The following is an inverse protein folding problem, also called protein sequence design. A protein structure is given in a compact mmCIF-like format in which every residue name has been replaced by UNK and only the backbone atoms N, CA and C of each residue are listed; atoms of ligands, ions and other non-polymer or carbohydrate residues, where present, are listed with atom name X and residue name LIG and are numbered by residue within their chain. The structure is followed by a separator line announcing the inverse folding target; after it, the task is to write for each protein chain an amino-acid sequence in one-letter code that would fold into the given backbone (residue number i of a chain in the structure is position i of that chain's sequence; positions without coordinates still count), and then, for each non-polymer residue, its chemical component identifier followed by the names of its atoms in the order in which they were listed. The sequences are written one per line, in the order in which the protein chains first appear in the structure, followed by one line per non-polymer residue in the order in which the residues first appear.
data_IF_317785310806
#
_entry.id   IF_317785310806
#
_cell.length_a   1.000
_cell.length_b   1.000
_cell.length_c   1.000
_cell.angle_alpha   90.00
_cell.angle_beta   90.00
_cell.angle_gamma   90.00
#
_symmetry.space_group_name_H-M   'P 1'
#
loop_
_entity.id
_entity.type
_entity.pdbx_description
1 polymer ?
#
# COMPACT_ATOMS: atom_id res chain seq x y z
N UNK A 1 -1.40 -23.85 -58.37
CA UNK A 1 0.17 -23.68 -57.87
C UNK A 1 0.90 -22.17 -57.73
N UNK A 2 0.18 -21.60 -56.31
CA UNK A 2 0.67 -20.09 -56.66
C UNK A 2 2.19 -20.17 -55.69
N UNK A 3 2.75 -18.71 -56.21
CA UNK A 3 3.94 -19.43 -55.62
C UNK A 3 3.83 -18.47 -54.06
N UNK A 4 4.67 -18.96 -53.19
CA UNK A 4 5.06 -18.63 -51.88
C UNK A 4 6.19 -17.78 -52.05
N UNK A 5 5.97 -16.35 -51.92
CA UNK A 5 7.01 -15.28 -51.55
C UNK A 5 7.76 -15.27 -50.35
N UNK A 6 8.62 -15.97 -49.75
CA UNK A 6 9.25 -16.19 -48.85
C UNK A 6 9.59 -14.64 -48.32
N UNK A 7 8.82 -13.71 -47.64
CA UNK A 7 9.63 -12.89 -46.83
C UNK A 7 9.53 -13.24 -45.64
N UNK A 8 11.12 -13.77 -45.75
CA UNK A 8 12.45 -13.75 -44.82
C UNK A 8 13.73 -12.72 -45.02
N UNK A 9 13.85 -11.73 -43.78
CA UNK A 9 14.81 -10.99 -43.72
C UNK A 9 15.86 -11.69 -43.89
N UNK A 10 16.93 -11.87 -45.12
CA UNK A 10 18.12 -12.32 -44.88
C UNK A 10 18.87 -11.44 -44.54
N UNK A 11 19.52 -11.09 -43.29
CA UNK A 11 20.98 -10.53 -43.07
C UNK A 11 21.78 -11.31 -42.94
N UNK A 12 22.87 -11.03 -43.63
CA UNK A 12 24.48 -12.14 -43.63
C UNK A 12 24.88 -11.99 -42.45
N UNK A 13 25.44 -12.21 -42.13
CA UNK A 13 26.25 -12.83 -40.90
C UNK A 13 27.53 -11.79 -40.85
N UNK A 14 27.90 -11.64 -41.60
CA UNK A 14 29.10 -10.35 -42.25
C UNK A 14 28.23 -8.92 -41.71
N UNK A 15 27.03 -8.53 -42.19
CA UNK A 15 26.21 -7.68 -41.96
C UNK A 15 26.36 -7.32 -40.27
N UNK A 16 25.96 -8.35 -39.77
CA UNK A 16 26.09 -8.09 -37.90
C UNK A 16 26.87 -7.57 -37.72
N UNK A 17 28.51 -8.12 -38.01
CA UNK A 17 29.47 -8.18 -37.61
C UNK A 17 29.82 -6.30 -36.88
N UNK A 18 30.26 -6.15 -35.77
CA UNK A 18 30.88 -4.94 -35.99
C UNK A 18 31.71 -4.06 -36.91
N UNK A 19 31.44 -3.25 -37.37
CA UNK A 19 32.39 -2.43 -38.39
C UNK A 19 33.84 -2.23 -38.19
N UNK A 20 34.43 -2.27 -36.63
CA UNK A 20 35.56 -2.66 -36.29
C UNK A 20 36.43 -3.84 -36.18
N UNK A 21 35.74 -4.93 -36.80
CA UNK A 21 36.19 -6.15 -37.29
C UNK A 21 36.49 -6.61 -35.82
N UNK A 22 36.25 -6.25 -35.03
CA UNK A 22 36.42 -6.79 -33.14
C UNK A 22 35.93 -8.33 -32.68
N UNK A 23 35.15 -8.82 -33.83
CA UNK A 23 34.23 -10.25 -33.59
C UNK A 23 33.29 -10.25 -32.90
N UNK A 24 32.75 -9.47 -32.36
CA UNK A 24 31.40 -8.55 -31.41
C UNK A 24 30.58 -8.12 -32.56
N UNK A 25 28.56 -8.46 -32.32
CA UNK A 25 28.26 -7.66 -33.52
C UNK A 25 27.89 -6.61 -33.19
N UNK A 26 27.64 -5.90 -34.35
CA UNK A 26 27.03 -4.31 -34.39
C UNK A 26 25.71 -4.25 -34.35
N UNK A 27 25.31 -3.27 -33.99
CA UNK A 27 23.63 -3.23 -34.13
C UNK A 27 23.20 -1.37 -34.68
N UNK A 28 21.96 -1.06 -35.38
CA UNK A 28 21.74 0.00 -35.82
C UNK A 28 21.63 1.00 -35.10
N UNK A 29 21.23 1.22 -34.01
CA UNK A 29 21.29 2.31 -32.86
C UNK A 29 22.61 2.70 -32.14
N UNK A 30 23.86 1.65 -32.57
CA UNK A 30 25.05 2.10 -32.36
C UNK A 30 25.95 2.04 -33.86
N UNK A 31 25.23 2.51 -35.07
CA UNK A 31 25.64 2.66 -36.31
C UNK A 31 26.22 1.73 -37.15
N UNK A 32 26.19 0.33 -36.43
CA UNK A 32 27.25 -0.79 -36.84
C UNK A 32 27.87 -0.89 -36.18
N UNK A 33 28.68 -0.94 -34.85
CA UNK A 33 29.60 -1.20 -33.97
C UNK A 33 29.08 -1.90 -32.70
N UNK A 34 29.86 -2.65 -31.94
CA UNK A 34 29.25 -3.32 -30.75
C UNK A 34 29.36 -2.19 -29.93
N UNK A 35 28.90 -2.39 -28.15
CA UNK A 35 28.94 -1.42 -27.16
C UNK A 35 29.82 -0.97 -26.55
N UNK A 36 31.45 -1.75 -27.16
CA UNK A 36 32.83 -1.71 -26.83
C UNK A 36 33.15 -0.52 -27.67
N UNK A 37 33.10 -0.50 -29.15
CA UNK A 37 33.97 0.00 -29.73
C UNK A 37 33.01 1.51 -30.15
N UNK A 38 31.68 1.15 -29.95
CA UNK A 38 30.94 2.60 -29.73
C UNK A 38 31.38 3.83 -28.44
N UNK A 39 31.55 3.02 -27.12
CA UNK A 39 31.75 3.57 -25.99
C UNK A 39 33.50 4.44 -26.31
N UNK A 40 34.17 3.58 -26.82
CA UNK A 40 35.50 4.52 -27.02
C UNK A 40 35.84 5.23 -28.12
N UNK A 41 34.98 4.74 -29.59
CA UNK A 41 34.87 6.00 -29.99
C UNK A 41 33.71 7.43 -29.53
N UNK A 42 32.94 7.11 -28.71
CA UNK A 42 32.33 8.39 -27.93
C UNK A 42 32.87 9.19 -26.91
N UNK A 43 33.84 8.02 -26.40
CA UNK A 43 34.76 9.11 -25.49
C UNK A 43 36.04 9.79 -26.52
N UNK A 44 36.92 9.28 -27.33
CA UNK A 44 37.49 9.96 -27.82
C UNK A 44 36.92 11.36 -28.70
N UNK A 45 35.61 11.17 -29.03
CA UNK A 45 35.21 12.27 -29.48
C UNK A 45 34.47 12.97 -28.63
N UNK A 46 34.66 12.76 -27.29
CA UNK A 46 34.27 13.81 -26.37
C UNK A 46 35.13 14.68 -25.58
N UNK A 47 36.68 13.95 -25.95
CA UNK A 47 37.81 14.40 -25.35
C UNK A 47 38.29 15.72 -26.60
N UNK A 48 37.92 15.51 -27.37
CA UNK A 48 38.42 15.76 -28.95
C UNK A 48 36.84 17.21 -29.04
N UNK A 49 36.31 17.67 -28.29
CA UNK A 49 34.83 18.35 -28.30
C UNK A 49 35.14 19.56 -26.86
N UNK A 50 35.93 19.50 -25.94
CA UNK A 50 36.54 20.25 -25.03
C UNK A 50 36.67 21.26 -24.69
N UNK A 51 35.97 21.79 -26.28
CA UNK A 51 36.83 23.20 -26.83
C UNK A 51 35.92 24.39 -27.08
N UNK A 52 34.70 24.22 -27.08
CA UNK A 52 33.65 25.26 -27.05
C UNK A 52 32.57 24.50 -27.05
N UNK A 53 31.51 25.24 -26.28
CA UNK A 53 30.33 24.99 -25.84
C UNK A 53 29.89 25.86 -27.00
N UNK A 54 28.19 25.99 -27.14
CA UNK A 54 26.82 26.27 -25.64
C UNK A 54 25.89 25.40 -25.75
N UNK A 55 24.78 25.67 -24.51
CA UNK A 55 23.86 24.72 -24.30
C UNK A 55 22.22 24.73 -25.22
N UNK A 56 21.71 23.64 -24.74
CA UNK A 56 20.18 23.46 -25.08
C UNK A 56 19.09 22.56 -24.10
N UNK A 57 18.37 23.08 -24.52
CA UNK A 57 17.04 22.48 -22.89
C UNK A 57 16.34 21.30 -23.58
N UNK A 58 15.86 20.16 -22.91
CA UNK A 58 14.79 19.04 -23.24
C UNK A 58 14.91 18.55 -21.80
N UNK A 59 13.38 18.56 -21.74
CA UNK A 59 12.96 17.50 -20.30
C UNK A 59 13.06 16.24 -20.37
N UNK A 60 13.83 15.81 -19.71
CA UNK A 60 14.01 14.05 -19.24
C UNK A 60 12.68 13.04 -18.63
N UNK A 61 12.41 12.15 -19.27
CA UNK A 61 11.75 11.34 -18.80
C UNK A 61 12.67 10.90 -17.68
N UNK A 62 12.48 9.97 -16.95
CA UNK A 62 12.49 8.93 -15.61
C UNK A 62 13.62 7.77 -16.19
N UNK A 63 14.74 8.19 -16.91
CA UNK A 63 15.09 7.95 -17.46
C UNK A 63 16.61 7.33 -16.51
N UNK A 64 17.00 5.69 -16.61
CA UNK A 64 18.00 4.78 -16.13
C UNK A 64 19.79 5.53 -15.94
N UNK A 65 19.77 6.75 -17.01
CA UNK A 65 20.76 7.31 -17.42
C UNK A 65 21.62 8.11 -16.06
N UNK A 66 20.23 8.58 -15.09
CA UNK A 66 20.88 9.28 -13.44
C UNK A 66 21.43 7.73 -12.82
N UNK A 67 21.01 6.83 -12.55
CA UNK A 67 21.33 5.35 -11.96
C UNK A 67 22.18 5.06 -12.19
N UNK A 68 22.65 4.85 -14.02
CA UNK A 68 24.39 4.43 -14.46
C UNK A 68 25.15 5.17 -13.98
N UNK A 69 24.83 6.58 -13.75
CA UNK A 69 26.21 7.90 -13.50
C UNK A 69 26.25 7.67 -12.13
N UNK A 70 25.47 6.94 -11.36
CA UNK A 70 25.97 6.96 -9.80
C UNK A 70 26.56 5.60 -9.80
N UNK A 71 26.65 4.76 -11.09
CA UNK A 71 27.77 3.31 -11.19
C UNK A 71 29.25 3.98 -11.56
N UNK A 72 29.06 5.27 -12.10
CA UNK A 72 30.36 5.74 -13.15
C UNK A 72 30.89 6.65 -11.40
N UNK A 73 30.17 7.58 -10.35
CA UNK A 73 31.08 7.86 -9.91
C UNK A 73 31.78 7.23 -8.78
N UNK A 74 31.32 6.15 -8.44
CA UNK A 74 32.27 4.73 -8.06
C UNK A 74 33.44 4.96 -8.92
N UNK A 75 33.91 5.06 -9.88
CA UNK A 75 34.90 5.15 -10.60
C UNK A 75 35.22 6.77 -11.36
N UNK A 76 34.68 7.16 -10.96
CA UNK A 76 35.31 8.69 -11.59
C UNK A 76 34.81 9.65 -10.54
N UNK A 77 35.21 10.13 -9.98
CA UNK A 77 35.94 11.50 -8.95
C UNK A 77 36.83 11.72 -8.14
N UNK A 78 37.91 12.12 -8.42
CA UNK A 78 38.62 12.72 -7.35
C UNK A 78 38.55 14.28 -7.34
N UNK A 79 37.41 14.70 -6.53
CA UNK A 79 37.18 16.39 -6.10
C UNK A 79 38.08 16.60 -5.04
N UNK A 80 39.33 17.01 -5.32
CA UNK A 80 40.02 17.01 -3.67
C UNK A 80 39.65 18.89 -3.28
N UNK A 81 38.97 19.53 -4.48
CA UNK A 81 38.87 21.19 -4.00
C UNK A 81 37.53 21.71 -2.55
N UNK A 82 36.66 20.63 -2.84
CA UNK A 82 35.56 20.83 -1.67
C UNK A 82 36.09 20.37 -0.53
N UNK A 83 36.81 19.27 -0.37
CA UNK A 83 37.04 18.88 0.97
C UNK A 83 37.97 19.76 2.14
N UNK A 84 38.73 20.97 1.48
CA UNK A 84 39.19 21.94 2.36
C UNK A 84 38.83 22.76 2.69
N UNK A 85 37.47 23.13 2.34
CA UNK A 85 36.69 24.38 2.86
C UNK A 85 35.23 23.51 3.83
N UNK A 86 34.99 22.27 3.71
CA UNK A 86 34.29 21.78 4.58
C UNK A 86 34.43 20.72 5.53
N UNK A 87 35.65 20.17 5.57
CA UNK A 87 36.40 19.33 6.53
C UNK A 87 37.48 19.65 6.84
N UNK A 88 37.50 20.67 7.75
CA UNK A 88 39.06 21.25 8.43
C UNK A 88 40.26 20.54 8.40
N UNK A 89 41.25 20.47 7.97
CA UNK A 89 42.63 19.84 7.48
C UNK A 89 42.79 19.35 8.96
N UNK A 90 43.76 18.60 9.16
CA UNK A 90 44.05 17.22 9.99
C UNK A 90 44.12 17.87 11.31
N UNK A 91 43.37 18.13 12.36
CA UNK A 91 43.86 18.72 13.24
C UNK A 91 45.36 18.62 14.07
N UNK A 92 46.14 19.38 14.92
CA UNK A 92 47.19 19.08 15.20
C UNK A 92 47.37 17.98 16.19
N UNK A 93 47.89 16.61 16.62
CA UNK A 93 48.31 15.48 16.74
C UNK A 93 47.69 16.03 18.42
N UNK A 94 46.27 15.64 18.67
CA UNK A 94 46.05 15.72 20.29
C UNK A 94 46.56 14.31 20.47
N UNK A 95 46.71 14.04 21.66
CA UNK A 95 47.33 12.99 22.34
C UNK A 95 46.55 11.52 22.40
N UNK A 96 47.48 10.68 22.15
CA UNK A 96 46.94 9.13 21.71
C UNK A 96 45.71 8.95 22.87
N UNK A 97 44.29 9.07 22.76
CA UNK A 97 43.65 7.98 23.67
C UNK A 97 43.76 7.03 23.02
N UNK A 98 43.41 5.34 23.82
CA UNK A 98 43.99 4.27 24.08
C UNK A 98 43.03 3.86 22.67
N UNK A 99 44.04 3.06 22.08
CA UNK A 99 43.51 2.40 20.72
C UNK A 99 42.32 1.16 21.12
N UNK A 100 41.96 1.09 22.89
CA UNK A 100 41.10 0.23 22.95
C UNK A 100 39.77 0.53 23.19
N UNK A 101 39.99 1.72 23.30
CA UNK A 101 38.28 2.56 23.80
C UNK A 101 37.75 2.79 22.60
N UNK A 102 38.55 2.64 20.97
CA UNK A 102 37.59 3.01 19.68
C UNK A 102 37.19 1.37 19.34
N UNK A 103 38.01 0.38 19.79
CA UNK A 103 37.65 -0.66 19.61
C UNK A 103 36.94 -1.38 20.11
N UNK A 104 36.57 -1.33 21.42
CA UNK A 104 35.67 -1.37 22.44
C UNK A 104 34.28 -0.73 21.68
N UNK A 105 34.29 0.24 21.37
CA UNK A 105 33.46 0.68 20.86
C UNK A 105 32.51 0.08 19.50
N UNK A 106 33.71 -0.35 18.86
CA UNK A 106 33.50 -0.88 17.00
C UNK A 106 32.72 -2.08 17.66
N UNK A 107 33.22 -3.10 18.53
CA UNK A 107 32.74 -4.42 19.13
C UNK A 107 31.04 -4.28 19.54
N UNK A 108 30.97 -2.92 20.14
CA UNK A 108 29.38 -3.09 20.45
C UNK A 108 28.60 -2.35 19.37
N UNK A 109 28.97 -2.13 18.60
CA UNK A 109 28.43 -1.90 17.08
C UNK A 109 27.95 -3.12 16.90
N UNK A 110 29.01 -3.97 16.68
CA UNK A 110 29.04 -5.39 16.19
C UNK A 110 28.09 -6.16 16.89
N UNK A 111 28.12 -5.94 18.30
CA UNK A 111 26.79 -7.24 18.88
C UNK A 111 25.50 -6.43 19.01
N UNK A 112 25.12 -5.45 17.99
CA UNK A 112 23.62 -4.92 17.31
C UNK A 112 22.49 -5.88 16.80
N UNK A 113 21.42 -6.16 16.87
CA UNK A 113 20.99 -6.85 16.43
C UNK A 113 20.02 -6.34 15.39
N UNK A 114 19.78 -6.72 13.95
CA UNK A 114 19.78 -6.48 12.53
C UNK A 114 18.13 -5.29 13.15
N UNK A 115 18.14 -3.90 12.95
CA UNK A 115 17.17 -3.33 12.72
C UNK A 115 17.10 -2.31 14.19
N UNK A 116 17.47 -2.74 15.28
CA UNK A 116 17.82 -2.02 16.60
C UNK A 116 18.25 -0.91 16.84
N UNK A 117 18.09 -0.03 15.96
CA UNK A 117 17.72 1.25 15.69
C UNK A 117 18.01 2.10 17.36
N UNK A 118 17.26 2.21 18.05
CA UNK A 118 17.16 2.35 19.44
C UNK A 118 18.26 2.09 20.29
N UNK A 119 18.45 1.19 20.46
CA UNK A 119 20.22 0.70 20.80
C UNK A 119 21.59 0.79 19.94
N UNK A 120 21.46 1.26 18.82
CA UNK A 120 21.93 2.13 18.32
C UNK A 120 22.38 3.68 18.32
N UNK A 121 21.29 3.98 19.09
CA UNK A 121 21.26 5.81 19.42
C UNK A 121 21.60 5.49 20.60
N UNK A 122 21.51 4.84 21.77
CA UNK A 122 22.16 4.33 22.84
C UNK A 122 23.52 4.45 22.94
N UNK A 123 24.19 3.60 22.12
CA UNK A 123 25.81 3.41 22.00
C UNK A 123 26.46 4.77 21.65
N UNK A 124 26.01 5.27 20.34
CA UNK A 124 26.08 6.62 19.41
C UNK A 124 26.14 7.68 20.40
N UNK A 125 25.40 7.57 21.84
CA UNK A 125 25.50 9.02 22.96
C UNK A 125 26.66 8.44 24.18
N UNK A 126 27.27 7.22 23.93
CA UNK A 126 28.31 7.43 24.65
C UNK A 126 29.47 7.92 24.35
N UNK A 127 30.36 8.37 25.55
CA UNK A 127 31.64 9.00 25.33
C UNK A 127 32.31 7.75 24.62
N UNK A 128 32.85 6.56 24.55
CA UNK A 128 33.25 5.63 23.72
C UNK A 128 32.88 6.11 22.33
N UNK A 129 31.68 6.73 21.62
CA UNK A 129 31.09 6.83 20.59
C UNK A 129 31.37 8.79 19.90
N UNK A 130 31.69 9.43 20.87
CA UNK A 130 31.88 11.05 21.47
C UNK A 130 32.08 12.02 19.50
N UNK A 131 33.14 10.99 18.78
CA UNK A 131 33.47 11.65 17.97
C UNK A 131 33.10 11.19 16.95
N UNK A 132 32.08 10.52 16.82
CA UNK A 132 31.47 9.71 15.42
C UNK A 132 30.05 10.90 15.53
N UNK A 133 29.75 10.46 16.92
CA UNK A 133 28.63 11.29 17.44
C UNK A 133 28.38 12.91 16.90
N UNK A 134 29.82 13.48 17.01
CA UNK A 134 30.28 15.17 16.95
C UNK A 134 30.40 15.16 15.06
N UNK A 135 30.84 14.14 14.56
CA UNK A 135 30.80 14.17 13.37
C UNK A 135 29.39 14.30 12.59
N UNK A 136 28.63 13.23 13.02
CA UNK A 136 27.13 13.68 12.68
C UNK A 136 26.36 14.56 13.12
N UNK A 137 26.48 15.39 14.17
CA UNK A 137 26.23 16.76 14.81
C UNK A 137 26.77 17.84 13.59
N UNK A 138 27.95 17.70 13.38
CA UNK A 138 28.99 19.08 12.82
C UNK A 138 28.46 18.92 11.36
N UNK A 139 28.05 17.78 10.90
CA UNK A 139 27.33 17.49 8.94
C UNK A 139 25.83 18.27 9.33
N UNK A 140 24.92 17.66 10.32
CA UNK A 140 23.73 18.38 10.08
C UNK A 140 23.55 19.61 10.51
N UNK A 141 24.51 20.22 11.39
CA UNK A 141 24.36 21.68 11.48
C UNK A 141 24.82 22.07 9.85
N UNK A 142 25.95 21.44 9.25
CA UNK A 142 26.42 22.38 8.21
C UNK A 142 25.09 22.11 7.51
N UNK A 143 24.19 20.92 6.70
CA UNK A 143 22.95 21.08 5.96
C UNK A 143 21.98 21.99 6.23
N UNK A 144 22.01 22.00 7.68
CA UNK A 144 20.65 23.44 8.07
C UNK A 144 21.50 24.81 7.51
N UNK A 145 22.63 25.07 7.90
CA UNK A 145 23.41 26.12 7.31
C UNK A 145 23.42 26.41 6.30
N UNK A 146 22.83 25.52 4.94
CA UNK A 146 23.03 25.59 3.56
C UNK A 146 22.06 24.92 2.87
N UNK A 147 20.97 24.55 3.65
CA UNK A 147 19.45 23.88 3.32
C UNK A 147 19.26 25.04 1.77
N UNK A 148 19.52 25.64 1.65
CA UNK A 148 18.96 26.61 0.40
C UNK A 148 19.99 26.20 -1.11
N UNK A 149 20.97 25.76 -0.79
CA UNK A 149 21.84 24.85 -2.46
C UNK A 149 20.62 24.30 -2.76
N UNK A 150 20.96 24.05 -4.26
CA UNK A 150 20.42 22.69 -4.82
C UNK A 150 20.26 21.42 -4.47
N UNK A 151 18.99 21.08 -4.75
CA UNK A 151 18.93 19.62 -3.96
C UNK A 151 20.03 18.65 -4.41
N UNK A 152 20.56 19.02 -5.95
CA UNK A 152 21.70 17.65 -5.95
C UNK A 152 22.80 17.90 -5.38
N UNK A 153 23.30 19.33 -4.98
CA UNK A 153 24.77 19.31 -3.74
C UNK A 153 24.28 19.15 -2.71
N UNK A 154 23.25 18.84 -2.35
CA UNK A 154 23.12 18.75 -0.81
C UNK A 154 22.68 16.59 -0.86
N UNK A 155 22.80 16.78 -2.21
CA UNK A 155 22.67 15.00 -2.68
C UNK A 155 24.03 14.10 -2.23
N UNK A 156 24.95 15.43 -2.79
CA UNK A 156 26.22 15.33 -3.06
C UNK A 156 27.04 14.99 -2.04
N UNK A 157 26.29 15.94 -1.00
CA UNK A 157 27.19 16.08 0.48
C UNK A 157 26.68 15.45 1.20
N UNK A 158 25.44 14.43 1.32
CA UNK A 158 25.26 13.32 1.80
C UNK A 158 25.61 12.22 1.81
N UNK A 159 25.67 12.05 -0.06
CA UNK A 159 26.49 10.49 -0.52
C UNK A 159 28.37 10.74 -0.02
N UNK A 160 28.71 11.71 -0.13
CA UNK A 160 30.10 11.94 0.58
C UNK A 160 29.92 11.89 2.30
N UNK A 161 29.31 12.07 2.86
CA UNK A 161 29.21 11.79 4.27
C UNK A 161 29.40 10.57 4.56
N UNK A 162 28.25 9.57 3.69
CA UNK A 162 28.03 7.99 3.89
C UNK A 162 29.32 7.43 3.52
N UNK A 163 30.12 7.76 2.43
CA UNK A 163 31.50 7.31 1.98
C UNK A 163 32.33 7.75 3.10
N UNK A 164 32.71 8.85 3.73
CA UNK A 164 33.19 9.42 4.69
C UNK A 164 33.26 8.82 6.12
N UNK A 165 31.79 8.39 6.48
CA UNK A 165 31.45 7.48 7.75
C UNK A 165 31.72 5.69 7.26
N UNK A 166 31.60 5.24 6.20
CA UNK A 166 31.75 3.85 5.75
C UNK A 166 33.22 3.32 6.37
N UNK A 167 34.13 4.30 6.19
CA UNK A 167 35.56 4.31 6.55
C UNK A 167 35.56 4.26 7.83
N UNK A 168 34.83 4.53 8.64
CA UNK A 168 35.03 4.17 10.58
C UNK A 168 34.75 3.31 10.71
N UNK A 169 33.55 2.24 9.95
CA UNK A 169 33.11 0.71 10.21
C UNK A 169 33.84 -0.01 9.46
N UNK A 170 34.85 0.07 8.52
CA UNK A 170 35.51 -0.38 7.52
C UNK A 170 36.67 -1.60 8.21
N UNK A 171 36.67 -2.12 9.60
CA UNK A 171 37.08 -3.29 10.10
C UNK A 171 35.53 -3.92 10.71
N UNK A 172 34.38 -3.51 10.57
CA UNK A 172 33.36 -4.59 10.54
C UNK A 172 33.24 -5.86 9.04
N UNK A 173 32.55 -6.79 9.57
CA UNK A 173 32.26 -7.47 8.29
C UNK A 173 31.13 -6.91 7.56
N UNK A 174 30.98 -7.49 6.30
CA UNK A 174 30.17 -6.46 5.00
C UNK A 174 28.95 -6.54 5.73
N UNK A 175 27.78 -7.80 6.31
CA UNK A 175 26.97 -7.42 6.53
C UNK A 175 26.75 -6.60 8.11
N UNK A 176 27.51 -5.85 8.78
CA UNK A 176 27.54 -5.32 9.74
C UNK A 176 27.53 -4.03 9.35
N UNK A 177 28.61 -3.47 8.49
CA UNK A 177 28.78 -2.63 8.07
C UNK A 177 27.93 -2.23 7.09
N UNK A 178 27.11 -2.94 6.49
CA UNK A 178 25.90 -2.32 6.01
C UNK A 178 24.58 -2.10 6.75
N UNK A 179 24.80 -2.66 7.94
CA UNK A 179 23.76 -2.55 8.94
C UNK A 179 23.92 -0.84 9.55
N UNK A 180 25.19 -1.16 9.94
CA UNK A 180 25.75 0.23 10.78
C UNK A 180 25.24 1.52 9.67
N UNK A 181 25.66 1.33 8.31
CA UNK A 181 25.25 2.28 7.15
C UNK A 181 23.61 2.46 7.48
N UNK A 182 22.89 1.55 7.43
CA UNK A 182 21.19 1.53 7.50
C UNK A 182 20.90 2.80 9.03
N UNK A 183 21.87 2.24 10.11
CA UNK A 183 21.27 3.25 10.98
C UNK A 183 21.67 4.10 10.75
N UNK A 184 22.90 4.39 9.94
CA UNK A 184 23.13 6.23 9.98
C UNK A 184 22.37 6.70 8.89
N UNK A 185 21.94 6.08 7.87
CA UNK A 185 20.78 6.99 6.88
C UNK A 185 19.65 7.30 7.59
N UNK A 186 19.17 6.18 8.58
CA UNK A 186 18.19 6.09 9.20
C UNK A 186 18.17 7.82 10.09
N UNK A 187 19.25 7.55 10.95
CA UNK A 187 19.52 8.46 11.80
C UNK A 187 19.83 10.55 10.99
N UNK A 188 20.01 10.44 10.09
CA UNK A 188 20.59 11.50 9.04
C UNK A 188 19.36 11.69 8.41
N UNK A 189 18.68 10.92 7.33
CA UNK A 189 17.53 11.33 7.10
C UNK A 189 15.94 11.86 7.85
N UNK A 190 15.93 11.03 8.51
CA UNK A 190 15.07 11.56 9.74
C UNK A 190 14.96 13.10 9.92
N UNK A 191 16.41 14.30 10.29
CA UNK A 191 16.60 15.04 10.28
C UNK A 191 16.37 16.17 9.30
N UNK A 192 17.31 15.47 8.21
CA UNK A 192 17.23 16.03 7.13
C UNK A 192 15.64 15.94 6.07
N UNK A 193 14.93 15.03 6.16
CA UNK A 193 13.69 15.08 5.13
C UNK A 193 13.12 16.49 5.56
N UNK A 194 12.56 17.54 6.23
CA UNK A 194 11.95 18.99 6.47
C UNK A 194 12.94 19.45 5.18
N UNK A 195 14.07 19.34 5.06
CA UNK A 195 14.76 20.32 4.44
C UNK A 195 14.68 19.70 2.75
N UNK A 196 15.10 18.37 2.51
CA UNK A 196 15.87 17.83 1.64
C UNK A 196 14.61 17.45 0.58
N UNK A 197 13.22 16.81 1.27
CA UNK A 197 12.28 15.87 0.66
C UNK A 197 11.46 17.25 -0.42
N UNK A 198 11.29 16.96 -1.66
CA UNK A 198 10.41 17.93 -2.33
C UNK A 198 10.95 19.40 -2.52
N UNK A 199 12.12 19.61 -2.01
CA UNK A 199 12.94 20.49 -2.43
C UNK A 199 12.53 21.82 -3.35
N UNK A 200 12.35 23.33 -3.26
CA UNK A 200 12.03 24.39 -3.72
C UNK A 200 12.64 24.83 -4.82
N UNK A 201 13.83 23.91 -5.45
CA UNK A 201 15.06 24.10 -5.41
C UNK A 201 14.63 23.24 -7.18
N UNK A 202 13.29 22.04 -7.44
CA UNK A 202 13.48 20.86 -8.22
C UNK A 202 11.66 20.99 -8.83
N UNK A 203 11.43 20.63 -9.79
CA UNK A 203 9.81 20.40 -10.46
C UNK A 203 9.11 19.40 -9.68
N UNK A 204 9.62 18.80 -8.76
CA UNK A 204 9.30 17.69 -8.17
C UNK A 204 8.03 17.81 -7.91
N UNK A 205 7.54 18.54 -6.97
CA UNK A 205 5.78 18.73 -6.48
C UNK A 205 4.98 19.00 -8.20
N UNK A 206 5.63 19.51 -9.28
CA UNK A 206 4.79 19.45 -10.40
C UNK A 206 4.51 18.27 -11.11
N UNK A 207 5.69 17.70 -10.99
CA UNK A 207 5.54 16.15 -11.28
C UNK A 207 4.84 15.66 -10.70
N UNK A 208 4.89 15.38 -9.40
CA UNK A 208 3.59 14.82 -8.82
C UNK A 208 2.60 15.00 -8.66
N UNK A 209 1.85 16.47 -8.94
CA UNK A 209 0.60 16.59 -9.63
C UNK A 209 0.52 16.14 -11.01
N UNK A 210 0.89 16.07 -11.24
CA UNK A 210 0.49 15.70 -13.05
C UNK A 210 0.51 14.71 -13.04
N UNK A 211 1.44 13.55 -12.49
CA UNK A 211 1.54 12.09 -12.06
C UNK A 211 0.08 11.56 -11.28
N UNK A 212 -0.19 12.62 -10.17
CA UNK A 212 -1.44 12.25 -9.46
C UNK A 212 -2.59 12.49 -10.60
N UNK A 213 -2.29 13.26 -11.07
CA UNK A 213 -3.73 13.91 -12.17
C UNK A 213 -3.64 12.43 -13.05
N UNK A 214 -2.53 12.14 -13.65
CA UNK A 214 -2.49 10.99 -14.68
C UNK A 214 -3.25 9.77 -14.07
N UNK A 215 -2.83 9.44 -13.04
CA UNK A 215 -3.04 8.02 -12.56
C UNK A 215 -4.89 8.11 -12.22
N UNK A 216 -4.93 9.21 -11.29
CA UNK A 216 -6.97 9.71 -11.50
C UNK A 216 -7.45 9.43 -12.54
N UNK A 217 -6.64 9.79 -14.19
CA UNK A 217 -7.55 9.52 -15.30
C UNK A 217 -8.19 8.39 -15.59
N UNK A 218 -7.16 7.78 -14.97
CA UNK A 218 -7.54 6.08 -15.41
C UNK A 218 -7.79 5.38 -14.90
N UNK A 219 -8.24 5.63 -13.73
CA UNK A 219 -8.85 5.19 -12.22
C UNK A 219 -9.91 3.70 -13.49
N UNK A 220 -10.11 3.95 -14.27
CA UNK A 220 -11.83 3.13 -15.38
C UNK A 220 -10.93 2.08 -15.24
N UNK A 221 -9.61 1.54 -15.86
CA UNK A 221 -8.63 0.39 -16.09
C UNK A 221 -9.22 -0.53 -14.69
N UNK A 222 -9.00 -1.98 -15.12
CA UNK A 222 -9.68 -3.07 -14.51
C UNK A 222 -8.26 -4.23 -15.02
N UNK A 223 -8.12 -4.70 -13.83
CA UNK A 223 -7.31 -5.73 -13.81
C UNK A 223 -7.28 -6.53 -15.18
N UNK A 224 -8.41 -7.30 -15.52
CA UNK A 224 -8.13 -7.90 -17.00
C UNK A 224 -8.09 -7.15 -18.42
N UNK A 225 -7.91 -5.50 -18.43
CA UNK A 225 -7.19 -5.04 -19.22
C UNK A 225 -5.81 -4.88 -19.38
N UNK A 226 -5.52 -4.99 -17.89
CA UNK A 226 -3.89 -5.37 -17.88
C UNK A 226 -3.23 -6.44 -17.85
N UNK A 227 -4.59 -7.50 -18.08
CA UNK A 227 -4.01 -9.05 -17.97
C UNK A 227 -3.35 -9.40 -16.89
N UNK A 228 -4.02 -9.21 -15.44
CA UNK A 228 -3.40 -9.35 -14.41
C UNK A 228 -4.24 -10.43 -13.70
N UNK A 229 -3.47 -11.44 -13.38
CA UNK A 229 -4.23 -12.60 -12.54
C UNK A 229 -5.00 -12.00 -11.67
N UNK A 230 -6.50 -12.12 -11.53
CA UNK A 230 -7.24 -11.64 -10.52
C UNK A 230 -8.06 -13.10 -10.32
N UNK A 231 -8.41 -13.23 -8.75
CA UNK A 231 -8.74 -14.65 -8.44
C UNK A 231 -10.72 -14.31 -8.96
N UNK A 232 -10.82 -15.44 -8.98
CA UNK A 232 -12.65 -15.60 -10.00
C UNK A 232 -13.43 -15.28 -8.58
N UNK A 233 -14.43 -14.15 -9.17
CA UNK A 233 -15.99 -13.67 -8.09
C UNK A 233 -16.09 -14.40 -7.01
N UNK A 234 -16.05 -15.86 -7.43
CA UNK A 234 -16.70 -17.36 -6.95
C UNK A 234 -15.84 -17.22 -5.11
N UNK A 235 -14.77 -16.69 -4.93
CA UNK A 235 -14.09 -17.28 -3.37
C UNK A 235 -15.09 -15.88 -2.52
N UNK A 236 -15.32 -16.42 -1.38
CA UNK A 236 -16.06 -15.70 -0.65
C UNK A 236 -15.23 -14.65 0.62
N UNK A 237 -14.11 -14.10 -0.57
CA UNK A 237 -12.96 -13.37 0.47
C UNK A 237 -13.51 -12.10 -0.04
N UNK A 238 -14.52 -11.37 0.37
CA UNK A 238 -15.09 -9.83 0.11
C UNK A 238 -14.14 -8.98 -0.64
N UNK A 239 -13.00 -8.91 -0.21
CA UNK A 239 -11.54 -7.86 -0.13
C UNK A 239 -10.68 -8.06 -0.89
N UNK A 240 -10.43 -6.97 -2.00
CA UNK A 240 -9.25 -6.93 -3.13
C UNK A 240 -8.11 -7.97 -2.39
N UNK A 241 -7.97 -8.88 -3.32
CA UNK A 241 -6.34 -9.12 -2.70
C UNK A 241 -5.53 -8.17 -2.92
N UNK A 242 -5.13 -7.35 -3.65
CA UNK A 242 -4.16 -6.03 -3.55
C UNK A 242 -4.17 -5.54 -2.57
N UNK A 243 -4.98 -5.37 -1.88
CA UNK A 243 -5.60 -4.30 -0.89
C UNK A 243 -4.36 -4.00 0.09
N UNK A 244 -3.50 -5.26 0.54
CA UNK A 244 -2.37 -5.08 1.49
C UNK A 244 -1.48 -4.50 1.12
N UNK A 245 -1.36 -4.27 -0.53
CA UNK A 245 -0.08 -4.28 -1.43
C UNK A 245 -0.03 -2.34 -1.22
N UNK A 246 -1.32 -1.78 -1.69
CA UNK A 246 -2.26 -1.09 -2.11
C UNK A 246 -1.76 -0.11 -0.42
N UNK A 247 -2.41 -0.46 0.28
CA UNK A 247 -1.65 0.12 1.83
C UNK A 247 -0.46 0.48 1.87
N UNK A 248 0.45 -0.82 1.92
CA UNK A 248 2.29 -0.63 1.79
C UNK A 248 2.08 0.58 0.63
N UNK A 249 1.93 0.36 -0.11
CA UNK A 249 2.72 1.86 -0.99
C UNK A 249 2.12 2.85 -0.81
N UNK A 250 0.81 3.30 -0.16
CA UNK A 250 0.41 4.97 0.70
C UNK A 250 1.22 5.25 1.24
N UNK A 251 1.63 3.76 2.29
CA UNK A 251 2.01 4.15 3.79
C UNK A 251 4.24 4.80 3.40
N UNK A 252 4.59 4.47 1.86
CA UNK A 252 5.58 5.21 1.89
C UNK A 252 5.83 6.41 2.19
N UNK A 253 4.87 7.33 1.99
CA UNK A 253 4.97 8.51 1.79
C UNK A 253 4.80 9.23 3.41
N UNK A 254 4.34 8.15 4.39
CA UNK A 254 4.73 8.74 5.74
C UNK A 254 5.99 8.31 6.04
N UNK A 255 6.79 7.85 5.81
CA UNK A 255 8.30 7.33 5.97
C UNK A 255 9.48 8.43 5.94
N UNK A 256 10.53 8.60 6.82
CA UNK A 256 11.56 9.72 6.41
C UNK A 256 12.84 9.30 6.31
N UNK A 257 12.83 8.02 6.95
CA UNK A 257 14.18 7.57 5.93
C UNK A 257 14.30 6.38 4.55
N UNK A 258 15.23 6.88 3.49
CA UNK A 258 14.90 6.17 2.28
C UNK A 258 14.63 4.75 2.46
N UNK A 259 15.60 3.89 3.69
CA UNK A 259 15.60 2.64 3.96
C UNK A 259 13.90 2.38 4.19
N UNK A 260 13.25 2.72 4.87
CA UNK A 260 12.19 2.64 5.25
C UNK A 260 10.88 2.91 3.99
N UNK A 261 11.15 3.94 3.35
CA UNK A 261 10.24 3.90 2.43
C UNK A 261 10.85 3.07 1.01
N UNK A 262 11.49 2.09 0.85
CA UNK A 262 11.88 0.83 0.16
C UNK A 262 11.54 0.19 1.08
N UNK A 263 11.44 -0.24 2.42
CA UNK A 263 10.91 -0.80 2.89
C UNK A 263 9.27 -1.44 2.74
N UNK A 264 8.95 -0.11 2.48
CA UNK A 264 7.25 -0.13 2.17
C UNK A 264 6.95 -0.90 0.78
N UNK A 265 7.97 -0.21 -0.59
CA UNK A 265 8.27 -0.80 -1.80
C UNK A 265 8.31 -2.44 -1.76
N UNK A 266 9.03 -2.72 -0.88
CA UNK A 266 9.05 -4.37 -0.87
C UNK A 266 8.15 -5.00 -0.42
N UNK A 267 7.74 -4.74 1.20
CA UNK A 267 6.12 -5.14 1.20
C UNK A 267 5.65 -4.86 0.60
N UNK A 268 5.43 -4.24 -0.53
CA UNK A 268 4.37 -3.53 -1.11
C UNK A 268 4.66 -4.99 -2.58
N UNK A 269 5.63 -4.80 -2.94
CA UNK A 269 5.94 -6.00 -3.99
C UNK A 269 5.93 -7.42 -3.31
N UNK A 270 6.02 -7.64 -2.53
CA UNK A 270 5.86 -8.71 -1.69
C UNK A 270 4.34 -9.57 -1.28
N UNK A 271 3.42 -8.40 -1.17
CA UNK A 271 2.33 -8.40 -0.78
C UNK A 271 1.40 -8.54 -2.90
N UNK A 272 2.25 -8.21 -3.74
CA UNK A 272 1.75 -8.37 -4.81
C UNK A 272 1.87 -9.88 -5.07
N UNK A 273 2.92 -10.23 -5.38
CA UNK A 273 3.78 -12.01 -4.81
C UNK A 273 2.31 -12.68 -3.99
N UNK A 274 2.14 -12.36 -3.20
CA UNK A 274 1.04 -13.27 -2.30
C UNK A 274 -0.23 -13.39 -3.35
N UNK A 275 -0.75 -12.31 -3.55
CA UNK A 275 -2.06 -11.99 -3.96
C UNK A 275 -1.91 -12.80 -5.46
N UNK A 276 -0.87 -12.70 -6.28
CA UNK A 276 -0.89 -13.40 -7.47
C UNK A 276 -0.73 -14.99 -7.45
N UNK A 277 0.33 -15.57 -6.19
CA UNK A 277 -0.02 -16.77 -5.86
C UNK A 277 -1.24 -17.71 -5.32
N UNK A 278 -1.99 -16.81 -4.83
CA UNK A 278 -3.25 -17.09 -4.67
C UNK A 278 -4.46 -17.29 -5.74
N UNK A 279 -4.24 -16.29 -6.56
CA UNK A 279 -4.74 -16.60 -8.14
C UNK A 279 -4.05 -17.63 -9.13
N UNK A 280 -3.24 -18.18 -8.97
CA UNK A 280 -2.10 -19.05 -9.90
C UNK A 280 -1.89 -20.51 -9.06
N UNK A 281 -1.74 -21.33 -9.80
CA UNK A 281 -0.97 -22.43 -9.96
C UNK A 281 -0.07 -22.79 -9.54
N UNK A 282 0.30 -21.87 -10.60
CA UNK A 282 2.32 -21.59 -11.04
C UNK A 282 2.79 -20.12 -10.36
N UNK A 283 3.89 -20.39 -10.03
CA UNK A 283 4.40 -19.18 -9.60
C UNK A 283 4.55 -17.63 -10.35
N UNK A 284 4.41 -16.94 -9.85
CA UNK A 284 3.91 -15.32 -10.51
C UNK A 284 5.76 -15.18 -11.49
N UNK A 285 5.13 -15.13 -12.71
CA UNK A 285 5.98 -14.53 -13.42
C UNK A 285 6.90 -13.11 -13.36
N UNK A 286 7.86 -12.91 -14.21
CA UNK A 286 7.60 -11.47 -14.22
C UNK A 286 6.88 -10.35 -14.55
N UNK A 287 6.17 -10.62 -16.02
CA UNK A 287 4.67 -9.85 -16.55
C UNK A 287 4.09 -10.02 -15.53
N UNK A 288 3.51 -10.70 -14.70
CA UNK A 288 2.61 -10.99 -13.77
C UNK A 288 2.68 -9.94 -12.80
N UNK A 289 4.04 -9.99 -12.44
CA UNK A 289 4.33 -9.19 -11.40
C UNK A 289 4.30 -7.49 -11.93
N UNK A 290 4.59 -7.32 -12.93
CA UNK A 290 4.34 -6.10 -13.31
C UNK A 290 3.39 -5.27 -13.63
N UNK A 291 2.45 -6.42 -13.97
CA UNK A 291 1.24 -6.01 -13.86
C UNK A 291 0.53 -5.61 -13.23
N UNK A 292 0.62 -6.71 -12.43
CA UNK A 292 0.15 -6.35 -10.94
C UNK A 292 0.62 -5.35 -10.34
N UNK A 293 1.69 -4.78 -10.47
CA UNK A 293 2.55 -4.05 -9.58
C UNK A 293 1.82 -2.61 -10.37
N UNK A 294 1.63 -2.13 -11.80
CA UNK A 294 0.93 -1.24 -12.57
C UNK A 294 -0.41 -1.34 -11.72
N UNK A 295 -0.98 -2.36 -11.86
CA UNK A 295 -2.30 -2.07 -11.27
C UNK A 295 -2.64 -1.44 -9.94
N UNK A 296 -1.85 -2.29 -8.87
CA UNK A 296 -1.97 -1.57 -7.40
C UNK A 296 -1.46 -0.14 -7.36
N UNK A 297 -0.34 0.45 -8.13
CA UNK A 297 -0.01 2.10 -8.47
C UNK A 297 -1.06 2.74 -9.17
N UNK A 298 -1.38 2.10 -9.97
CA UNK A 298 -3.29 2.79 -10.28
C UNK A 298 -4.27 2.69 -9.03
N UNK A 299 -4.94 1.91 -8.54
CA UNK A 299 -5.69 2.07 -7.54
C UNK A 299 -5.29 2.50 -6.12
N UNK A 300 -4.00 2.97 -5.77
CA UNK A 300 -3.52 3.25 -4.62
C UNK A 300 -3.54 4.80 -4.98
N UNK A 301 -3.37 4.84 -6.39
CA UNK A 301 -2.66 6.16 -6.49
C UNK A 301 -1.70 7.38 -5.52
N UNK A 302 -0.41 6.72 -5.01
CA UNK A 302 0.21 6.78 -3.64
C UNK A 302 0.62 8.47 -3.80
N UNK A 303 0.30 9.15 -2.46
CA UNK A 303 0.85 10.60 -2.54
C UNK A 303 2.26 10.71 -2.83
N UNK A 304 2.19 11.55 -3.43
CA UNK A 304 3.77 12.11 -3.69
C UNK A 304 4.95 11.52 -4.24
N UNK A 305 4.34 10.84 -5.12
CA UNK A 305 4.83 9.33 -5.35
C UNK A 305 6.26 9.50 -5.99
N UNK A 306 6.31 10.74 -6.87
CA UNK A 306 7.11 11.26 -7.77
C UNK A 306 8.42 11.86 -7.20
N UNK A 307 8.12 12.82 -5.83
CA UNK A 307 8.78 13.02 -4.86
C UNK A 307 9.61 11.58 -4.05
N UNK A 308 8.83 11.56 -3.72
CA UNK A 308 8.93 9.55 -3.07
C UNK A 308 10.38 8.88 -3.49
N UNK A 309 10.20 8.81 -4.69
CA UNK A 309 11.06 7.86 -6.03
C UNK A 309 12.22 8.85 -6.34
N UNK A 310 12.75 10.03 -6.27
CA UNK A 310 13.68 11.27 -6.17
C UNK A 310 14.20 11.27 -5.23
N UNK A 311 13.59 11.19 -3.95
CA UNK A 311 14.12 11.16 -2.50
C UNK A 311 14.85 9.69 -2.60
N UNK A 312 14.78 8.84 -2.56
CA UNK A 312 15.55 7.21 -2.62
C UNK A 312 16.30 7.41 -3.38
N UNK A 313 15.91 7.96 -4.86
CA UNK A 313 17.10 7.99 -5.61
C UNK A 313 18.73 8.97 -5.36
N UNK A 314 18.41 9.97 -4.75
CA UNK A 314 19.31 11.19 -4.43
C UNK A 314 19.69 10.61 -2.85
N UNK A 315 18.65 10.35 -1.59
CA UNK A 315 19.91 10.00 -0.57
C UNK A 315 19.97 8.96 0.20
N UNK A 316 19.14 7.59 -0.76
CA UNK A 316 19.12 6.47 -0.35
C UNK A 316 20.79 5.90 -0.65
N UNK A 317 21.14 5.07 0.12
CA UNK A 317 22.12 3.82 0.40
C UNK A 317 22.39 3.82 -0.94
N UNK A 318 23.76 3.71 -2.16
CA UNK A 318 24.01 3.34 -3.09
C UNK A 318 23.63 1.91 -3.54
N UNK A 319 24.32 0.94 -2.22
CA UNK A 319 24.13 -0.74 -2.20
C UNK A 319 22.63 -1.05 -2.29
N UNK A 320 21.92 -0.18 -1.10
CA UNK A 320 20.64 -0.60 -1.37
C UNK A 320 19.69 -0.59 -2.63
N UNK A 321 19.79 0.44 -3.42
CA UNK A 321 19.38 0.80 -3.97
C UNK A 321 19.59 0.04 -5.55
N UNK A 322 20.51 -0.13 -5.57
CA UNK A 322 21.50 -1.03 -6.79
C UNK A 322 21.98 -2.23 -6.48
N UNK A 323 21.43 -2.94 -6.13
CA UNK A 323 21.82 -4.40 -5.49
C UNK A 323 20.61 -5.19 -4.73
N UNK A 324 20.25 -6.56 -4.66
CA UNK A 324 19.21 -7.08 -4.30
C UNK A 324 17.89 -7.17 -4.66
N UNK A 325 17.16 -7.75 -3.73
CA UNK A 325 15.45 -7.73 -3.75
C UNK A 325 15.07 -6.53 -4.08
N UNK A 326 15.31 -5.44 -2.77
CA UNK A 326 14.93 -4.15 -2.66
C UNK A 326 15.25 -3.33 -3.80
N UNK A 327 16.53 -3.32 -4.85
CA UNK A 327 16.70 -3.17 -5.92
C UNK A 327 16.00 -3.05 -7.00
N UNK A 328 15.52 -4.40 -7.32
CA UNK A 328 14.77 -4.99 -8.20
C UNK A 328 13.39 -4.41 -8.44
N UNK A 329 12.89 -4.62 -6.49
CA UNK A 329 11.59 -3.76 -6.81
C UNK A 329 11.40 -2.49 -6.78
N UNK A 330 12.11 -1.71 -6.85
CA UNK A 330 12.33 -0.04 -6.73
C UNK A 330 12.47 -0.02 -8.32
N UNK A 331 13.08 -1.06 -8.89
CA UNK A 331 13.09 -1.17 -10.55
C UNK A 331 12.13 -0.77 -11.16
N UNK A 332 10.94 -2.13 -10.58
CA UNK A 332 9.76 -2.34 -11.47
C UNK A 332 9.11 -1.54 -10.95
N UNK A 333 9.19 -0.77 -9.91
CA UNK A 333 8.17 0.65 -9.35
C UNK A 333 8.87 1.65 -10.44
N UNK A 334 9.50 2.16 -10.70
CA UNK A 334 9.77 2.82 -11.72
C UNK A 334 9.59 2.88 -12.85
N UNK A 335 9.30 1.38 -13.57
CA UNK A 335 9.06 0.67 -14.59
C UNK A 335 7.57 0.92 -14.60
N UNK A 336 6.90 0.83 -13.42
CA UNK A 336 5.42 1.35 -13.62
C UNK A 336 4.95 2.30 -13.35
N UNK A 337 5.64 3.42 -12.58
CA UNK A 337 5.30 4.49 -13.13
C UNK A 337 5.39 5.64 -14.53
N UNK A 338 7.20 4.95 -14.63
CA UNK A 338 6.84 5.57 -16.79
C UNK A 338 5.88 4.43 -17.81
N UNK A 339 5.16 3.59 -17.20
CA UNK A 339 4.38 3.05 -18.01
C UNK A 339 3.15 3.98 -17.93
N UNK A 340 2.60 4.05 -16.98
CA UNK A 340 1.46 4.62 -16.38
C UNK A 340 1.18 6.18 -17.15
N UNK A 341 2.89 6.89 -16.87
CA UNK A 341 3.09 8.38 -17.61
C UNK A 341 2.46 8.39 -19.33
N UNK A 342 3.39 7.01 -20.23
CA UNK A 342 2.63 6.85 -21.63
C UNK A 342 2.09 5.46 -21.76
N UNK A 343 0.83 5.75 -20.63
CA UNK A 343 -0.14 4.66 -21.20
C UNK A 343 -1.30 5.00 -22.19
N UNK A 344 -1.14 3.87 -23.18
CA UNK A 344 -2.69 4.49 -24.35
C UNK A 344 -3.48 3.75 -24.65
N UNK A 345 -4.18 3.52 -25.60
CA UNK A 345 -5.26 2.49 -25.97
C UNK A 345 -4.75 1.50 -26.08
N UNK A 346 -3.40 1.13 -27.35
CA UNK A 346 -2.56 0.05 -27.45
C UNK A 346 -2.34 -0.46 -26.54
N UNK A 347 -1.56 -0.54 -25.46
CA UNK A 347 -0.95 -0.28 -24.29
C UNK A 347 -2.29 -1.41 -23.58
N UNK A 348 -3.44 -1.17 -23.64
CA UNK A 348 -4.40 -1.68 -22.67
C UNK A 348 -5.40 -2.99 -23.84
N UNK A 349 -4.77 -2.99 -25.17
CA UNK A 349 -5.62 -3.56 -26.56
C UNK A 349 -6.92 -2.94 -26.57
N UNK A 350 -6.99 -1.56 -26.40
CA UNK A 350 -8.54 -0.80 -26.85
C UNK A 350 -8.05 -0.04 -28.21
N UNK A 351 -8.99 0.28 -29.40
CA UNK A 351 -8.93 1.33 -30.04
C UNK A 351 -8.85 2.68 -29.57
N UNK A 352 -8.49 3.32 -30.24
CA UNK A 352 -7.89 5.18 -29.63
C UNK A 352 -9.41 5.62 -29.49
N UNK A 353 -10.31 5.41 -30.33
CA UNK A 353 -12.00 6.14 -29.83
C UNK A 353 -12.33 5.60 -29.19
N UNK A 354 -12.31 3.83 -28.39
CA UNK A 354 -12.70 3.18 -27.17
C UNK A 354 -12.24 4.19 -25.73
N UNK A 355 -10.17 4.25 -26.01
CA UNK A 355 -9.49 4.95 -24.93
C UNK A 355 -9.80 6.05 -24.82
N UNK A 356 -10.28 7.33 -26.17
CA UNK A 356 -10.87 8.67 -25.46
C UNK A 356 -11.61 8.28 -25.18
N UNK A 357 -13.05 7.73 -25.03
CA UNK A 357 -14.16 7.37 -24.53
C UNK A 357 -13.82 7.43 -23.29
N UNK A 358 -13.35 6.63 -22.92
CA UNK A 358 -13.05 6.35 -21.48
C UNK A 358 -12.10 7.47 -20.54
N UNK A 359 -11.71 8.57 -21.38
CA UNK A 359 -10.77 9.33 -20.47
C UNK A 359 -11.77 10.41 -20.65
N UNK A 360 -12.73 10.46 -21.85
CA UNK A 360 -13.49 11.88 -21.61
C UNK A 360 -14.98 11.03 -20.26
N UNK A 361 -14.73 10.25 -20.09
CA UNK A 361 -16.12 9.65 -18.87
C UNK A 361 -16.99 8.74 -19.58
N UNK A 362 -17.08 8.95 -20.86
CA UNK A 362 -17.97 7.94 -21.49
C UNK A 362 -17.83 6.26 -21.72
N UNK A 363 -18.44 6.11 -20.41
CA UNK A 363 -18.61 4.70 -20.24
C UNK A 363 -18.84 3.77 -21.41
N UNK A 364 -18.57 3.11 -21.60
CA UNK A 364 -18.58 2.21 -23.11
C UNK A 364 -20.28 1.97 -23.26
N UNK A 365 -20.87 1.82 -23.78
CA UNK A 365 -22.17 1.74 -24.23
C UNK A 365 -22.83 0.15 -23.92
N UNK A 366 -21.83 -0.87 -23.45
CA UNK A 366 -22.05 -2.00 -23.59
C UNK A 366 -22.28 -1.78 -21.60
N UNK A 367 -21.41 -1.97 -20.66
CA UNK A 367 -21.10 -1.76 -19.37
C UNK A 367 -22.13 -1.15 -19.01
N UNK A 368 -21.97 0.74 -19.15
CA UNK A 368 -22.77 1.20 -18.87
C UNK A 368 -24.23 0.83 -18.69
N UNK A 369 -24.66 -0.25 -19.82
CA UNK A 369 -26.19 -0.61 -20.37
C UNK A 369 -26.80 -1.48 -18.89
N UNK A 370 -25.13 -2.67 -19.11
CA UNK A 370 -25.78 -3.85 -17.99
C UNK A 370 -25.11 -2.93 -16.79
N UNK A 371 -24.53 -1.98 -15.99
CA UNK A 371 -24.50 -1.66 -14.27
C UNK A 371 -25.84 -0.83 -14.35
N UNK A 372 -26.37 -0.10 -15.34
CA UNK A 372 -27.55 0.74 -15.54
C UNK A 372 -28.87 0.00 -15.30
N UNK A 373 -29.15 -1.23 -16.11
CA UNK A 373 -30.33 -2.61 -16.09
C UNK A 373 -29.94 -3.29 -14.32
N UNK A 374 -28.88 -3.66 -13.83
CA UNK A 374 -28.42 -4.74 -12.58
C UNK A 374 -29.18 -3.27 -11.27
N UNK A 375 -28.42 -2.16 -11.54
CA UNK A 375 -28.77 -0.96 -10.34
C UNK A 375 -30.76 -0.94 -10.61
N UNK A 376 -30.85 -0.72 -11.48
CA UNK A 376 -32.70 -0.61 -12.03
C UNK A 376 -33.42 -2.56 -11.89
N UNK A 377 -32.81 -3.08 -11.89
CA UNK A 377 -33.48 -4.56 -11.58
C UNK A 377 -33.12 -4.75 -9.90
N UNK A 378 -32.00 -3.86 -9.42
CA UNK A 378 -31.90 -4.29 -8.10
C UNK A 378 -33.05 -3.02 -7.21
N UNK A 379 -33.40 -2.05 -8.13
CA UNK A 379 -34.23 -0.83 -7.37
C UNK A 379 -35.77 -1.67 -7.96
N UNK A 380 -36.16 -2.40 -8.89
CA UNK A 380 -37.15 -2.94 -8.83
C UNK A 380 -37.10 -3.95 -7.77
N UNK A 381 -36.39 -4.67 -7.49
CA UNK A 381 -36.74 -5.88 -6.43
C UNK A 381 -36.61 -4.95 -4.99
N UNK A 382 -36.17 -3.98 -4.45
CA UNK A 382 -36.09 -3.52 -3.63
C UNK A 382 -37.53 -2.53 -3.69
N UNK A 383 -37.69 -2.30 -4.36
CA UNK A 383 -39.13 -1.88 -4.23
C UNK A 383 -40.56 -2.93 -4.02
N UNK A 384 -40.26 -4.20 -4.47
CA UNK A 384 -40.98 -5.58 -4.27
C UNK A 384 -41.18 -5.72 -3.60
N UNK A 385 -39.90 -6.23 -2.34
CA UNK A 385 -39.49 -6.56 -0.95
C UNK A 385 -39.69 -5.44 -0.31
N UNK A 386 -39.76 -4.45 -0.06
CA UNK A 386 -40.80 -3.09 0.38
C UNK A 386 -42.16 -3.27 0.51
N UNK A 387 -42.73 -3.75 -0.66
CA UNK A 387 -44.23 -3.46 -1.16
C UNK A 387 -44.99 -5.18 -0.30
N UNK A 388 -43.86 -6.26 -0.41
CA UNK A 388 -44.15 -7.45 0.15
C UNK A 388 -43.97 -7.06 2.15
N UNK A 389 -43.04 -6.43 2.56
CA UNK A 389 -42.61 -6.04 3.44
C UNK A 389 -44.27 -4.90 4.29
N UNK A 390 -44.73 -4.41 3.79
CA UNK A 390 -46.07 -3.27 3.72
C UNK A 390 -47.39 -4.13 3.91
N UNK A 391 -47.37 -5.44 3.11
CA UNK A 391 -48.13 -6.33 3.34
C UNK A 391 -47.94 -7.24 4.76
N UNK A 392 -47.06 -7.75 4.28
CA UNK A 392 -46.66 -8.52 6.04
C UNK A 392 -47.23 -7.68 7.17
N UNK A 393 -46.50 -6.27 7.15
CA UNK A 393 -47.04 -5.81 8.36
C UNK A 393 -48.44 -5.50 8.84
N UNK A 394 -49.12 -5.25 7.76
CA UNK A 394 -50.86 -4.71 7.52
C UNK A 394 -51.48 -5.71 8.04
N UNK A 395 -50.78 -7.70 7.58
CA UNK A 395 -51.47 -8.83 7.90
C UNK A 395 -51.10 -8.89 9.35
N UNK A 396 -50.06 -8.46 9.76
CA UNK A 396 -49.69 -8.86 11.28
C UNK A 396 -50.55 -7.73 12.12
N UNK A 397 -50.84 -6.39 11.58
CA UNK A 397 -52.00 -5.88 12.58
C UNK A 397 -52.93 -6.27 12.57
N UNK A 398 -53.67 -7.02 11.48
CA UNK A 398 -55.26 -7.18 11.37
C UNK A 398 -55.11 -8.51 12.67
N UNK A 399 -54.53 -9.71 12.31
CA UNK A 399 -54.10 -10.31 13.01
C UNK A 399 -54.09 -10.48 14.74
N UNK A 400 -53.51 -8.96 14.58
CA UNK A 400 -52.87 -8.40 16.53
C UNK A 400 -54.32 -8.00 16.47
N UNK A 401 -55.35 -7.11 15.93
CA UNK A 401 -56.98 -7.07 16.35
C UNK A 401 -57.95 -8.24 16.31
N UNK A 402 -57.61 -8.65 15.44
CA UNK A 402 -58.27 -9.95 15.91
C UNK A 402 -58.41 -10.90 16.58
N UNK A 403 -56.75 -11.45 17.07
CA UNK A 403 -56.29 -11.76 18.59
C UNK A 403 -57.10 -10.99 19.45
N UNK A 404 -56.94 -9.88 19.83
CA UNK A 404 -57.59 -8.99 20.95
C UNK A 404 -58.95 -9.29 20.90
N UNK A 405 -59.69 -8.92 20.03
CA UNK A 405 -61.26 -9.32 20.08
C UNK A 405 -61.76 -10.98 20.06
N UNK A 406 -60.88 -11.98 19.35
CA UNK A 406 -61.42 -13.16 20.31
C UNK A 406 -61.05 -13.02 21.91
N UNK A 407 -59.78 -12.81 22.31
CA UNK A 407 -59.55 -12.95 23.83
C UNK A 407 -60.60 -12.19 24.46
N UNK A 408 -61.20 -10.49 24.19
CA UNK A 408 -62.41 -10.43 25.01
C UNK A 408 -63.31 -11.15 24.37
N UNK A 409 -63.76 -11.77 23.18
CA UNK A 409 -65.00 -12.40 23.57
C UNK A 409 -65.08 -13.82 24.17
N UNK A 410 -64.02 -14.15 24.60
CA UNK A 410 -63.59 -15.54 24.94
C UNK A 410 -63.85 -15.52 26.35
N UNK A 411 -63.44 -14.31 27.16
CA UNK A 411 -63.36 -13.64 28.35
C UNK A 411 -64.44 -13.56 28.89
N UNK A 412 -65.65 -12.95 28.23
CA UNK A 412 -67.13 -12.72 28.35
C UNK A 412 -67.69 -13.60 28.26
N UNK A 413 -67.28 -14.69 27.50
CA UNK A 413 -68.29 -16.17 27.48
C UNK A 413 -67.89 -16.89 28.83
N UNK A 414 -66.46 -16.86 29.18
CA UNK A 414 -65.95 -17.29 30.77
C UNK A 414 -66.51 -16.89 31.32
N UNK A 415 -66.37 -15.45 31.80
CA UNK A 415 -67.45 -14.40 32.64
C UNK A 415 -68.95 -14.74 32.95
N UNK A 416 -69.36 -14.64 31.75
CA UNK A 416 -71.14 -15.38 31.83
C UNK A 416 -71.16 -16.71 32.11
N UNK A 417 -70.55 -17.75 31.82
CA UNK A 417 -70.20 -18.98 32.11
C UNK A 417 -69.82 -19.01 33.83
N UNK A 418 -69.15 -18.47 34.46
CA UNK A 418 -68.98 -17.76 35.39
C UNK A 418 -69.97 -17.56 36.35
N UNK A 419 -70.79 -16.58 35.88
CA UNK A 419 -71.75 -16.24 36.48
C UNK A 419 -73.31 -16.82 36.64
N UNK A 420 -73.32 -17.80 35.60
CA UNK A 420 -74.28 -18.84 35.31
C UNK A 420 -74.02 -19.84 36.64
N UNK A 421 -72.82 -19.87 37.27
CA UNK A 421 -72.45 -21.34 37.79
C UNK A 421 -72.56 -20.71 39.10
N UNK A 422 -71.97 -19.18 39.27
CA UNK A 422 -72.72 -18.85 40.56
C UNK A 422 -73.86 -18.87 40.79
N UNK A 423 -74.82 -18.45 39.81
CA UNK A 423 -76.57 -18.00 40.11
C UNK A 423 -76.90 -19.56 40.19
N UNK A 424 -76.02 -20.63 39.50
CA UNK A 424 -76.87 -21.84 39.77
C UNK A 424 -76.44 -22.36 41.43
N UNK A 425 -75.04 -22.36 41.71
CA UNK A 425 -74.36 -23.10 43.07
C UNK A 425 -75.52 -21.87 44.56
N UNK A 426 -76.01 -20.62 44.12
CA UNK A 426 -76.44 -20.11 44.85
C UNK A 426 -77.64 -20.43 45.19
N UNK A 427 -78.38 -21.20 44.11
CA UNK A 427 -79.69 -21.40 43.72
C UNK A 427 -79.52 -22.93 44.66
N UNK A 428 -78.93 -23.62 44.75
CA UNK A 428 -78.70 -24.66 45.09
C UNK A 428 -78.31 -24.85 46.59
N UNK A 429 -77.75 -23.54 46.70
CA UNK A 429 -77.29 -23.58 48.50
C UNK A 429 -78.55 -22.72 49.47
N UNK A 430 -79.14 -22.11 48.49
CA UNK A 430 -80.78 -21.25 48.76
C UNK A 430 -81.93 -22.68 49.02
N UNK A 431 -81.51 -23.48 48.21
CA UNK A 431 -82.40 -24.73 48.25
C UNK A 431 -81.74 -25.68 49.07
N UNK A 432 -80.55 -25.40 49.57
CA UNK A 432 -80.33 -26.59 50.71
C UNK A 432 -80.84 -25.55 52.17
N UNK A 433 -80.42 -24.76 52.23
CA UNK A 433 -81.05 -24.06 53.02
C UNK A 433 -82.52 -23.78 53.68
N UNK A 434 -83.28 -23.85 52.39
CA UNK A 434 -84.31 -24.38 52.94
C UNK A 434 -85.00 -25.25 53.24
N UNK A 435 -83.90 -26.30 52.64
CA UNK A 435 -83.95 -28.17 53.15
C UNK A 435 -83.55 -28.46 54.87
N UNK A 436 -82.93 -27.37 55.25
CA UNK A 436 -82.22 -27.18 56.64
C UNK A 436 -82.89 -26.71 57.69
N UNK A 437 -84.41 -26.20 57.27
CA UNK A 437 -85.18 -25.73 58.01
C UNK A 437 -85.63 -27.04 58.34
N UNK A 438 -85.81 -28.40 58.47
CA UNK A 438 -86.02 -29.12 58.84
C UNK A 438 -85.08 -30.93 58.58
N UNK A 439 -83.56 -30.53 59.44
CA UNK A 439 -83.31 -31.37 59.90
C UNK A 439 -82.11 -31.32 60.88
N UNK A 440 -81.73 -30.95 62.13
CA UNK A 440 -80.32 -30.73 62.78
C UNK A 440 -80.55 -32.65 63.53
N UNK A 441 -79.34 -33.43 63.29
CA UNK A 441 -78.42 -33.71 64.07
C UNK A 441 -77.17 -34.22 63.91
N UNK A 442 -76.07 -34.10 63.70
CA UNK A 442 -75.28 -34.84 64.17
C UNK A 442 -73.49 -35.82 63.26
N UNK A 443 -73.20 -34.83 62.29
CA UNK A 443 -71.78 -34.60 62.47
C UNK A 443 -70.73 -35.94 62.81
N UNK A 444 -69.95 -36.10 61.64
CA UNK A 444 -67.96 -36.63 62.14
C UNK A 444 -68.07 -37.29 60.86
N UNK A 445 -66.88 -37.16 60.27
CA UNK A 445 -65.36 -37.22 60.61
C UNK A 445 -64.19 -36.93 58.50
N UNK A 446 -63.41 -36.32 58.64
CA UNK A 446 -62.04 -36.49 57.68
C UNK A 446 -62.34 -36.63 56.47
N UNK A 447 -61.03 -36.08 56.39
CA UNK A 447 -59.75 -36.53 55.47
C UNK A 447 -60.00 -37.23 54.55
N UNK A 448 -59.16 -36.77 52.96
CA UNK A 448 -57.95 -36.80 52.71
C UNK A 448 -57.19 -35.95 51.56
N UNK A 449 -55.80 -35.61 51.54
CA UNK A 449 -55.44 -34.66 50.99
C UNK A 449 -54.91 -35.32 49.11
N UNK A 450 -54.41 -34.10 48.36
CA UNK A 450 -53.29 -34.38 47.17
C UNK A 450 -53.89 -33.55 45.86
N UNK A 451 -53.46 -32.90 45.51
CA UNK A 451 -51.71 -32.18 45.27
C UNK A 451 -51.67 -31.02 44.26
N UNK A 452 -50.72 -29.82 44.48
CA UNK A 452 -50.54 -29.16 43.57
C UNK A 452 -49.68 -29.77 42.23
N UNK A 453 -50.06 -28.33 41.26
CA UNK A 453 -48.75 -28.14 40.46
C UNK A 453 -49.40 -26.76 39.62
N UNK A 454 -48.60 -26.08 40.24
CA UNK A 454 -47.96 -24.57 40.01
C UNK A 454 -46.96 -24.48 38.34
N UNK A 455 -47.90 -23.86 37.45
CA UNK A 455 -46.77 -23.45 36.30
C UNK A 455 -46.73 -21.72 36.49
N UNK A 456 -46.04 -21.07 36.74
CA UNK A 456 -45.38 -19.98 37.03
C UNK A 456 -44.49 -19.56 35.42
N UNK A 457 -44.94 -18.58 34.33
CA UNK A 457 -44.34 -18.31 33.16
C UNK A 457 -43.80 -16.82 33.86
N UNK A 458 -42.57 -16.84 34.31
CA UNK A 458 -42.05 -15.63 33.93
C UNK A 458 -41.62 -14.27 32.88
N UNK A 459 -42.13 -13.45 32.88
CA UNK A 459 -42.18 -12.57 31.96
C UNK A 459 -40.69 -12.51 31.55
N UNK A 460 -40.11 -12.66 30.58
CA UNK A 460 -38.78 -12.35 29.96
C UNK A 460 -38.87 -11.12 29.08
N UNK A 461 -38.64 -9.76 29.95
CA UNK A 461 -38.13 -8.60 28.95
C UNK A 461 -36.93 -8.71 28.26
N UNK A 462 -36.76 -8.77 27.06
CA UNK A 462 -35.83 -8.01 26.10
C UNK A 462 -35.36 -7.15 25.34
N UNK A 463 -34.63 -6.00 26.20
CA UNK A 463 -34.41 -5.11 25.33
C UNK A 463 -33.42 -5.30 24.52
N UNK A 464 -33.88 -4.92 23.16
CA UNK A 464 -32.86 -4.63 22.12
C UNK A 464 -33.64 -3.27 21.52
N UNK A 465 -33.54 -1.99 21.94
CA UNK A 465 -33.56 -1.09 21.12
C UNK A 465 -32.46 0.38 21.15
N UNK A 466 -31.69 0.39 20.95
CA UNK A 466 -30.81 1.79 20.70
C UNK A 466 -29.55 1.42 20.38
N UNK A 467 -29.13 2.04 19.06
CA UNK A 467 -28.47 3.03 18.49
C UNK A 467 -27.90 3.21 16.85
N UNK A 468 -29.21 4.05 16.38
CA UNK A 468 -28.92 4.87 15.14
C UNK A 468 -29.66 5.75 15.04
N UNK A 469 -29.44 7.04 15.69
CA UNK A 469 -29.22 8.78 14.98
C UNK A 469 -28.54 9.67 14.83
N UNK A 470 -28.43 9.82 13.32
CA UNK A 470 -27.94 10.90 12.84
C UNK A 470 -26.76 12.23 13.27
N UNK A 471 -25.79 11.93 12.59
CA UNK A 471 -25.56 13.17 12.75
C UNK A 471 -25.37 14.01 11.33
N UNK A 472 -25.72 14.65 10.88
CA UNK A 472 -25.42 16.09 10.04
C UNK A 472 -23.75 16.66 9.27
#
# INVERSE_FOLDING_TARGET
MAAEQQRGIRVTKAELLCKDSCGYYGNPAWQGFCSKCWRERTRKAEADQQGTGPCDDAGFPLTFSKFEEKKNMEKGRRVNTMRRLFWGGPSPPKRPESSEGEAAALKAYQSLEPGDFTSFLKLLRKPSSQRLQSRCTAFLNTMEAYHDLPVQKQSDLVQDFYQNIAVHFSSLPEVQLSQMMEHMEKLIMTRLHKWVFCHDSCDDEVKDLALQKRIRSLNWVTPQMLRVPFPDEKAEVFSDPFLPAITAVIEMDAKRAPQDKLACVSKCSQNVFKALSTSNTEPANADDFLSGLIYVVLKANPPRLYSNMQYMIRFGLPHTLMAGETGYYFTNLSCAVAFIEKLDGPALNLDQEEFEGYMQGRAPLKRGSERRKMARETQDKLQDVKCRQEEVDRGMKILKEQLQQWVLSVQAEVDKVTAQSALAQGEIEAQSESLQSHSVSTVTKKDVVEDQSVVTLEEHESDYNTCLTDTC
#
